data_IF_675438249738
#
_entry.id   IF_675438249738
#
_cell.length_a   1.000
_cell.length_b   1.000
_cell.length_c   1.000
_cell.angle_alpha   90.00
_cell.angle_beta   90.00
_cell.angle_gamma   90.00
#
_symmetry.space_group_name_H-M   'P 1'
#
loop_
_entity.id
_entity.type
_entity.pdbx_description
1 polymer ?
#
# COMPACT_ATOMS: atom_id res chain seq x y z
N UNK A 1 -12.33 36.15 -32.34
CA UNK A 1 -12.86 35.10 -32.11
C UNK A 1 -11.86 33.53 -31.98
N UNK A 2 -11.26 33.81 -33.15
CA UNK A 2 -10.01 32.55 -33.27
C UNK A 2 -8.86 32.28 -32.22
N UNK A 3 -8.84 33.00 -30.86
CA UNK A 3 -8.09 32.78 -30.19
C UNK A 3 -8.12 31.91 -29.04
N UNK A 4 -10.12 32.19 -28.76
CA UNK A 4 -10.39 31.19 -27.37
C UNK A 4 -10.27 29.50 -27.83
N UNK A 5 -10.63 29.37 -29.01
CA UNK A 5 -10.95 28.18 -29.94
C UNK A 5 -9.45 27.56 -30.24
N UNK A 6 -8.08 28.13 -29.79
CA UNK A 6 -7.27 27.13 -29.85
C UNK A 6 -6.69 27.13 -28.44
N UNK A 7 -6.85 28.06 -27.32
CA UNK A 7 -6.73 28.02 -26.32
C UNK A 7 -7.42 26.63 -25.51
N UNK A 8 -8.85 26.73 -25.57
CA UNK A 8 -9.71 25.16 -25.60
C UNK A 8 -9.15 24.01 -26.26
N UNK A 9 -9.28 24.27 -27.57
CA UNK A 9 -8.61 23.23 -28.10
C UNK A 9 -6.98 22.32 -27.78
N UNK A 10 -6.06 23.06 -26.87
CA UNK A 10 -5.04 23.50 -26.58
C UNK A 10 -5.48 22.48 -25.16
N UNK A 11 -6.51 22.87 -24.19
CA UNK A 11 -6.81 22.63 -22.82
C UNK A 11 -7.33 20.90 -23.39
N UNK A 12 -8.40 20.52 -24.24
CA UNK A 12 -9.26 19.58 -24.34
C UNK A 12 -7.99 18.80 -25.27
N UNK A 13 -7.11 18.86 -25.68
CA UNK A 13 -6.17 18.05 -26.19
C UNK A 13 -5.48 17.43 -24.93
N UNK A 14 -4.95 18.72 -23.86
CA UNK A 14 -3.98 18.52 -22.31
C UNK A 14 -4.62 17.36 -22.02
N UNK A 15 -6.20 17.25 -21.73
CA UNK A 15 -6.73 17.02 -20.91
C UNK A 15 -7.47 15.34 -21.43
N UNK A 16 -7.41 14.35 -22.64
CA UNK A 16 -7.32 13.56 -23.45
C UNK A 16 -6.27 12.90 -23.05
N UNK A 17 -5.20 14.07 -23.58
CA UNK A 17 -3.69 13.13 -23.54
C UNK A 17 -3.43 12.79 -22.39
N UNK A 18 -3.41 13.29 -20.78
CA UNK A 18 -3.61 13.05 -19.56
C UNK A 18 -4.27 11.76 -19.60
N UNK A 19 -5.55 11.82 -19.61
CA UNK A 19 -6.63 10.30 -19.44
C UNK A 19 -5.96 9.68 -20.45
N UNK A 20 -5.45 9.61 -21.88
CA UNK A 20 -5.14 8.55 -22.30
C UNK A 20 -3.37 7.73 -21.43
N UNK A 21 -2.71 8.83 -21.37
CA UNK A 21 -1.76 7.60 -20.81
C UNK A 21 -1.64 7.35 -19.20
N UNK A 22 -2.66 7.12 -18.75
CA UNK A 22 -2.51 6.71 -17.59
C UNK A 22 -3.53 5.19 -17.54
N UNK A 23 -4.34 5.36 -18.45
CA UNK A 23 -5.49 4.31 -18.67
C UNK A 23 -4.76 3.18 -19.36
N UNK A 24 -3.32 3.30 -19.77
CA UNK A 24 -3.19 2.55 -20.78
C UNK A 24 -2.09 1.24 -19.47
N UNK A 25 -1.13 2.11 -18.60
CA UNK A 25 -0.19 1.49 -17.14
C UNK A 25 -1.28 0.15 -17.33
N UNK A 26 -0.48 -1.17 -17.20
CA UNK A 26 -0.80 -2.11 -16.53
C UNK A 26 -0.33 -2.54 -14.96
N UNK A 27 -0.96 -2.72 -13.87
CA UNK A 27 -0.35 -2.69 -12.80
C UNK A 27 -0.80 -3.87 -12.34
N UNK A 28 -0.25 -4.76 -12.00
CA UNK A 28 -0.24 -6.24 -11.37
C UNK A 28 0.30 -6.12 -9.51
N UNK A 29 -0.81 -6.89 -9.10
CA UNK A 29 -0.72 -6.63 -7.48
C UNK A 29 -0.29 -8.15 -6.85
N UNK A 30 1.14 -8.15 -6.32
CA UNK A 30 1.70 -9.83 -5.60
C UNK A 30 1.23 -9.23 -4.45
N UNK A 31 1.37 -10.32 -3.53
CA UNK A 31 0.90 -10.64 -1.80
C UNK A 31 -0.47 -9.55 -2.01
N UNK A 32 -1.34 -9.85 -2.51
CA UNK A 32 -2.19 -8.61 -2.82
C UNK A 32 -3.58 -8.92 -1.41
N UNK A 33 -3.96 -9.72 -0.92
CA UNK A 33 -4.76 -9.94 0.21
C UNK A 33 -5.75 -9.76 -0.05
N UNK A 34 -6.80 -8.84 0.70
CA UNK A 34 -7.88 -8.18 0.52
C UNK A 34 -7.95 -7.20 -0.10
N UNK A 35 -6.99 -6.67 -1.07
CA UNK A 35 -6.61 -5.40 -1.71
C UNK A 35 -6.31 -4.01 -1.57
N UNK A 36 -6.31 -4.13 -0.50
CA UNK A 36 -6.25 -2.68 0.21
C UNK A 36 -4.83 -1.65 -0.38
N UNK A 37 -3.80 -2.41 -1.20
CA UNK A 37 -2.85 -1.58 -2.27
C UNK A 37 -3.66 -1.35 -3.50
N UNK A 38 -4.08 -2.65 -3.84
CA UNK A 38 -4.91 -2.45 -5.39
C UNK A 38 -5.70 -1.48 -5.38
N UNK A 39 -6.61 -1.44 -4.19
CA UNK A 39 -8.02 0.35 -3.83
C UNK A 39 -7.36 1.34 -4.38
N UNK A 40 -5.94 1.25 -3.22
CA UNK A 40 -5.57 2.75 -3.30
C UNK A 40 -5.11 3.05 -4.63
N UNK A 41 -4.33 2.03 -5.78
CA UNK A 41 -3.72 2.80 -6.75
C UNK A 41 -4.69 2.71 -7.62
N UNK A 42 -5.93 1.60 -7.43
CA UNK A 42 -7.28 2.15 -8.62
C UNK A 42 -7.51 3.38 -7.79
N UNK A 43 -7.55 4.27 -6.99
CA UNK A 43 -8.14 5.06 -6.46
C UNK A 43 -7.74 6.54 -6.79
N UNK A 44 -5.61 6.27 -6.91
CA UNK A 44 -4.89 7.36 -7.77
C UNK A 44 -5.53 7.12 -9.13
N UNK A 45 -5.95 6.40 -9.76
CA UNK A 45 -6.36 6.34 -11.13
C UNK A 45 -5.39 5.32 -12.14
N UNK A 46 -4.65 4.46 -11.67
CA UNK A 46 -4.18 3.26 -12.05
C UNK A 46 -5.23 2.08 -12.36
N UNK A 47 -5.09 1.52 -13.48
CA UNK A 47 -5.27 0.27 -14.30
C UNK A 47 -4.60 -1.01 -13.32
N UNK A 48 -5.57 -1.69 -12.19
CA UNK A 48 -5.04 -2.97 -11.76
C UNK A 48 -5.57 -4.07 -12.93
N UNK A 49 -4.40 -4.70 -13.81
CA UNK A 49 -5.02 -5.56 -14.58
C UNK A 49 -4.92 -7.07 -13.74
N UNK A 50 -4.57 -7.43 -13.22
CA UNK A 50 -4.32 -8.74 -11.99
C UNK A 50 -3.84 -8.43 -11.07
N UNK A 51 -4.28 -9.65 -10.17
CA UNK A 51 -3.91 -9.42 -8.24
C UNK A 51 -3.44 -11.00 -7.82
N UNK A 52 -2.71 -11.35 -7.40
CA UNK A 52 -2.34 -12.39 -6.84
C UNK A 52 -1.97 -12.91 -5.92
N UNK A 53 -3.02 -13.81 -5.04
CA UNK A 53 -2.41 -14.25 -3.10
C UNK A 53 -2.46 -15.61 -3.18
N UNK A 54 -2.36 -16.63 -2.33
CA UNK A 54 -2.00 -17.67 -1.68
C UNK A 54 -3.16 -18.08 -0.76
N UNK A 55 -3.64 -16.74 -0.48
CA UNK A 55 -4.78 -17.00 0.89
C UNK A 55 -6.03 -17.12 0.23
N UNK A 56 -6.83 -18.46 -0.31
CA UNK A 56 -7.84 -18.41 -0.68
C UNK A 56 -9.28 -17.84 -0.13
N UNK A 57 -8.97 -17.45 1.26
CA UNK A 57 -10.31 -16.89 2.20
C UNK A 57 -10.40 -15.16 1.67
N UNK A 58 -8.82 -14.83 1.57
CA UNK A 58 -8.56 -12.97 1.21
C UNK A 58 -8.90 -12.90 -0.06
N UNK A 59 -8.83 -14.30 -1.25
CA UNK A 59 -8.89 -13.69 -2.73
C UNK A 59 -10.53 -14.26 -2.76
N UNK A 60 -11.35 -14.51 -1.97
CA UNK A 60 -12.97 -14.33 -1.79
C UNK A 60 -13.52 -13.47 -1.51
N UNK A 61 -12.57 -12.52 -0.65
CA UNK A 61 -12.89 -11.24 -0.65
C UNK A 61 -12.08 -10.08 -1.21
N UNK A 62 -11.65 -10.28 -1.78
CA UNK A 62 -10.87 -9.45 -3.48
C UNK A 62 -11.81 -9.63 -4.52
N UNK A 63 -12.28 -10.83 -4.59
CA UNK A 63 -13.27 -11.08 -6.00
C UNK A 63 -15.00 -10.36 -5.82
N UNK A 64 -15.32 -10.30 -4.90
CA UNK A 64 -16.46 -9.21 -4.18
C UNK A 64 -16.55 -7.90 -4.49
N UNK A 65 -15.41 -7.21 -4.52
CA UNK A 65 -14.41 -5.99 -4.68
C UNK A 65 -13.90 -5.03 -5.87
N UNK A 66 -13.38 -5.81 -6.60
CA UNK A 66 -12.85 -5.84 -7.78
C UNK A 66 -13.35 -6.64 -9.10
N UNK A 67 -13.11 -5.80 -10.13
CA UNK A 67 -13.57 -6.53 -11.64
C UNK A 67 -12.80 -7.09 -12.32
N UNK A 68 -11.17 -6.86 -12.00
CA UNK A 68 -10.09 -7.28 -12.85
C UNK A 68 -9.81 -8.89 -11.88
N UNK A 69 -9.21 -9.71 -12.68
CA UNK A 69 -8.69 -11.38 -12.24
C UNK A 69 -7.80 -11.34 -11.11
N UNK A 70 -8.30 -12.10 -9.93
CA UNK A 70 -7.08 -12.63 -9.11
C UNK A 70 -7.07 -13.57 -8.77
N UNK A 71 -5.81 -14.37 -8.82
CA UNK A 71 -5.34 -15.48 -8.97
C UNK A 71 -4.50 -15.94 -7.56
N UNK A 72 -5.41 -17.21 -7.54
CA UNK A 72 -4.92 -18.21 -6.35
C UNK A 72 -3.52 -19.07 -6.52
N UNK A 73 -2.79 -18.51 -5.99
CA UNK A 73 -1.16 -19.32 -6.67
C UNK A 73 0.10 -18.99 -5.53
N UNK A 74 0.62 -20.21 -5.25
CA UNK A 74 1.76 -19.47 -4.41
C UNK A 74 3.42 -18.53 -5.32
N UNK A 75 2.83 -17.29 -5.17
CA UNK A 75 4.08 -16.88 -5.98
C UNK A 75 5.39 -17.11 -5.78
N UNK A 76 5.74 -17.66 -4.84
CA UNK A 76 7.46 -18.48 -4.37
C UNK A 76 7.77 -19.80 -5.75
N UNK A 77 6.45 -20.18 -5.91
CA UNK A 77 6.04 -21.44 -6.90
C UNK A 77 7.63 -20.81 -8.08
N UNK A 78 8.16 -21.36 -9.04
CA UNK A 78 8.92 -20.59 -10.06
C UNK A 78 8.19 -21.00 -11.08
N UNK A 79 7.10 -22.15 -11.23
CA UNK A 79 5.92 -22.09 -12.49
C UNK A 79 5.15 -21.13 -12.87
N UNK A 80 5.15 -20.17 -11.48
CA UNK A 80 4.12 -19.50 -11.85
C UNK A 80 4.70 -17.68 -12.13
N UNK A 81 5.98 -17.54 -12.31
CA UNK A 81 6.74 -16.98 -13.06
C UNK A 81 6.04 -15.93 -14.92
N UNK A 82 5.96 -17.15 -15.51
CA UNK A 82 5.61 -17.18 -16.96
C UNK A 82 4.36 -16.55 -17.18
N UNK A 83 3.70 -16.81 -15.51
CA UNK A 83 2.19 -16.46 -15.83
C UNK A 83 2.04 -14.82 -15.84
N UNK A 84 3.25 -14.34 -14.65
CA UNK A 84 3.25 -12.87 -14.48
C UNK A 84 3.98 -12.19 -15.42
N UNK A 85 4.66 -12.79 -16.38
CA UNK A 85 5.48 -12.06 -17.82
C UNK A 85 5.04 -11.98 -18.79
N UNK A 86 3.52 -12.84 -19.14
CA UNK A 86 3.08 -13.26 -20.40
C UNK A 86 1.84 -11.92 -20.08
N UNK A 87 1.50 -11.38 -18.64
CA UNK A 87 0.88 -10.15 -18.23
C UNK A 87 1.67 -9.08 -18.91
N UNK A 88 2.58 -9.06 -19.22
CA UNK A 88 3.58 -7.81 -19.71
C UNK A 88 2.99 -6.40 -18.94
N UNK A 89 3.41 -6.60 -17.23
CA UNK A 89 3.25 -5.68 -17.00
C UNK A 89 3.91 -4.17 -16.86
N UNK A 90 3.15 -3.00 -16.71
CA UNK A 90 4.12 -2.13 -16.46
C UNK A 90 4.45 -1.76 -15.29
N UNK A 91 3.66 -1.76 -14.37
CA UNK A 91 4.08 -1.43 -12.89
C UNK A 91 3.95 -3.05 -12.59
N UNK A 92 4.58 -3.09 -11.21
CA UNK A 92 4.56 -4.18 -10.13
C UNK A 92 4.08 -3.61 -8.84
N UNK A 93 3.65 -4.11 -8.46
CA UNK A 93 2.73 -3.70 -6.91
C UNK A 93 2.90 -4.77 -5.97
N UNK A 94 3.31 -4.88 -4.56
CA UNK A 94 3.18 -5.44 -3.72
C UNK A 94 3.42 -5.18 -2.06
N UNK A 95 3.11 -6.54 -1.32
CA UNK A 95 3.71 -6.27 0.28
C UNK A 95 3.65 -7.31 0.52
N UNK A 96 5.18 -8.09 0.16
CA UNK A 96 5.36 -9.84 0.56
C UNK A 96 5.43 -9.38 1.64
N UNK A 97 4.64 -10.80 2.52
CA UNK A 97 4.55 -11.31 4.21
C UNK A 97 6.14 -11.10 4.64
N UNK A 98 6.36 -10.51 5.86
CA UNK A 98 7.89 -10.57 6.56
C UNK A 98 7.23 -11.90 7.63
N UNK A 99 8.14 -12.83 6.94
CA UNK A 99 8.03 -14.37 7.77
C UNK A 99 8.59 -14.65 9.22
N UNK A 100 9.53 -13.48 9.76
CA UNK A 100 10.36 -13.41 10.63
C UNK A 100 9.59 -13.16 11.95
N UNK A 101 8.37 -12.26 12.25
CA UNK A 101 7.49 -12.00 13.14
C UNK A 101 6.39 -12.55 13.34
N UNK A 102 5.96 -13.04 13.07
CA UNK A 102 4.39 -14.10 13.47
C UNK A 102 5.33 -15.40 14.15
N UNK A 103 5.41 -15.22 15.43
CA UNK A 103 6.06 -15.83 16.57
C UNK A 103 5.03 -17.69 16.94
N UNK A 104 4.04 -17.12 15.99
CA UNK A 104 2.84 -18.52 16.33
C UNK A 104 3.12 -19.55 15.17
N UNK A 105 4.29 -20.11 14.72
CA UNK A 105 4.69 -21.29 13.94
C UNK A 105 5.63 -21.49 13.78
N UNK A 106 6.32 -23.31 14.27
CA UNK A 106 7.10 -24.00 13.88
C UNK A 106 8.15 -23.52 13.01
N UNK A 107 9.42 -23.14 13.01
CA UNK A 107 9.95 -22.95 11.60
C UNK A 107 10.48 -24.37 11.32
N UNK A 108 10.13 -24.79 9.66
CA UNK A 108 10.00 -26.10 8.99
C UNK A 108 11.50 -25.55 7.97
N UNK A 109 12.74 -25.38 8.67
CA UNK A 109 13.48 -24.58 7.80
C UNK A 109 13.93 -25.33 6.61
N UNK A 110 13.57 -26.20 6.53
CA UNK A 110 13.67 -27.51 5.22
C UNK A 110 12.37 -27.28 4.05
N UNK A 111 11.83 -26.92 3.98
CA UNK A 111 10.87 -26.51 3.25
C UNK A 111 11.44 -25.40 1.83
N UNK A 112 11.90 -24.99 1.64
CA UNK A 112 12.58 -24.57 0.42
C UNK A 112 12.17 -22.95 -0.40
N UNK A 113 10.67 -22.47 0.99
CA UNK A 113 10.66 -21.20 0.73
C UNK A 113 11.39 -20.12 0.99
N UNK A 114 12.06 -19.89 -0.23
CA UNK A 114 12.76 -18.46 0.34
C UNK A 114 12.20 -17.47 0.87
N UNK A 115 13.15 -16.27 1.59
CA UNK A 115 12.01 -14.99 1.97
C UNK A 115 11.36 -14.52 0.72
N UNK A 116 9.92 -14.25 0.97
CA UNK A 116 9.14 -13.93 0.12
C UNK A 116 9.07 -12.18 -0.26
N UNK A 117 10.33 -11.75 0.48
CA UNK A 117 10.42 -9.87 -0.20
C UNK A 117 11.80 -10.19 -1.05
N UNK A 118 12.76 -11.69 -0.85
CA UNK A 118 13.76 -11.81 -2.24
C UNK A 118 13.09 -12.52 -3.31
N UNK A 119 12.20 -13.28 -2.89
CA UNK A 119 11.25 -13.52 -3.99
C UNK A 119 10.42 -12.83 -4.85
N UNK A 120 9.73 -11.42 -4.19
CA UNK A 120 9.62 -10.10 -4.60
C UNK A 120 10.53 -9.59 -5.41
N UNK A 121 11.53 -9.59 -5.08
CA UNK A 121 13.00 -9.00 -5.86
C UNK A 121 13.41 -9.54 -7.19
N UNK A 122 13.61 -11.04 -7.42
CA UNK A 122 13.62 -11.94 -8.20
C UNK A 122 12.98 -11.98 -8.87
N UNK A 123 11.01 -11.65 -9.06
CA UNK A 123 10.29 -11.40 -10.09
C UNK A 123 10.25 -10.40 -10.61
N UNK A 124 10.49 -8.88 -9.82
CA UNK A 124 11.15 -8.05 -10.68
C UNK A 124 11.86 -7.84 -11.14
N UNK A 125 13.12 -8.51 -10.36
CA UNK A 125 14.47 -8.34 -11.45
C UNK A 125 14.06 -9.10 -13.20
N UNK A 126 13.53 -10.51 -13.27
CA UNK A 126 13.06 -11.00 -14.42
C UNK A 126 12.09 -10.59 -15.50
N UNK A 127 10.82 -10.20 -14.42
CA UNK A 127 9.94 -9.39 -15.38
C UNK A 127 10.54 -7.87 -15.89
N UNK A 128 11.20 -7.10 -15.23
CA UNK A 128 11.76 -5.66 -15.52
C UNK A 128 10.46 -5.08 -16.25
N UNK A 129 9.53 -4.98 -15.27
CA UNK A 129 8.58 -3.90 -15.00
C UNK A 129 9.07 -2.38 -15.73
N UNK A 130 8.41 -1.20 -16.21
CA UNK A 130 9.19 0.08 -15.68
C UNK A 130 9.20 0.75 -14.54
N UNK A 131 8.32 0.13 -13.30
CA UNK A 131 8.01 0.64 -12.38
C UNK A 131 8.27 -0.60 -10.76
N UNK A 132 8.16 -0.88 -10.06
CA UNK A 132 7.39 -1.32 -9.18
C UNK A 132 7.45 -0.78 -7.79
N UNK A 133 6.39 -1.46 -6.92
CA UNK A 133 6.52 -0.64 -5.37
C UNK A 133 6.11 -2.09 -4.22
N UNK A 134 7.27 -2.00 -3.95
CA UNK A 134 7.06 -2.95 -2.48
C UNK A 134 6.87 -1.92 -1.19
N UNK A 135 5.76 -2.71 -0.24
CA UNK A 135 5.43 -2.30 0.91
C UNK A 135 5.84 -2.97 1.90
N UNK A 136 6.53 -2.61 3.09
CA UNK A 136 6.41 -3.72 4.44
C UNK A 136 6.93 -2.69 5.73
N UNK A 137 6.96 -3.60 6.53
CA UNK A 137 7.08 -3.01 7.91
C UNK A 137 8.32 -1.62 7.89
N UNK A 138 8.08 -1.04 8.84
CA UNK A 138 9.43 -0.29 8.86
C UNK A 138 10.24 -0.81 9.22
N UNK A 139 10.55 -1.65 9.55
CA UNK A 139 12.22 -2.55 10.35
C UNK A 139 12.87 -3.47 9.82
N UNK A 140 11.64 -3.71 8.30
CA UNK A 140 12.46 -4.22 7.20
C UNK A 140 13.81 -3.75 6.28
N UNK A 141 13.39 -2.16 6.51
CA UNK A 141 14.57 -1.17 5.82
C UNK A 141 15.96 -1.80 6.49
N UNK A 142 16.08 -2.13 7.87
CA UNK A 142 17.35 -2.26 8.34
C UNK A 142 17.92 -4.12 8.19
N UNK A 143 16.86 -4.74 7.94
CA UNK A 143 17.01 -6.34 7.42
C UNK A 143 17.92 -7.04 6.65
N UNK A 144 18.85 -8.52 7.34
CA UNK A 144 19.44 -8.45 6.12
C UNK A 144 18.88 -8.90 4.66
N UNK A 145 17.95 -9.63 4.99
CA UNK A 145 16.68 -9.88 3.88
C UNK A 145 16.53 -9.01 2.82
N UNK A 146 16.20 -7.72 3.53
CA UNK A 146 15.83 -6.51 2.12
C UNK A 146 17.67 -5.88 1.92
N UNK A 147 18.37 -6.20 2.58
CA UNK A 147 19.78 -5.68 1.69
C UNK A 147 19.85 -6.66 0.15
N UNK A 148 19.75 -7.69 0.45
CA UNK A 148 19.86 -8.72 -0.06
C UNK A 148 18.56 -8.32 -1.58
N UNK A 149 17.59 -7.95 -1.15
CA UNK A 149 16.55 -7.63 -2.12
C UNK A 149 16.85 -6.59 -2.57
N UNK A 150 17.59 -5.53 -2.20
CA UNK A 150 18.22 -4.34 -3.13
C UNK A 150 19.13 -4.26 -3.92
N UNK A 151 19.79 -5.15 -3.42
CA UNK A 151 21.43 -5.48 -4.20
C UNK A 151 20.55 -6.35 -5.27
N UNK A 152 19.72 -7.34 -5.31
CA UNK A 152 18.70 -7.96 -6.62
C UNK A 152 18.34 -6.31 -7.72
N UNK A 153 17.93 -5.54 -6.92
CA UNK A 153 16.98 -4.50 -7.61
C UNK A 153 17.91 -3.48 -8.36
N UNK A 154 19.32 -3.28 -8.00
CA UNK A 154 20.17 -2.72 -8.35
C UNK A 154 20.78 -3.26 -8.95
N UNK A 155 21.27 -4.62 -9.37
CA UNK A 155 21.62 -5.51 -10.42
C UNK A 155 20.69 -5.78 -11.43
N UNK A 156 19.67 -5.47 -11.78
CA UNK A 156 18.92 -6.04 -12.54
C UNK A 156 18.51 -4.15 -13.00
N UNK A 157 19.19 -3.17 -12.84
CA UNK A 157 19.06 -1.91 -13.14
C UNK A 157 18.14 -0.67 -12.94
N UNK A 158 17.66 -0.86 -11.80
CA UNK A 158 16.73 0.00 -10.75
C UNK A 158 17.35 0.69 -10.39
N UNK A 159 17.14 2.48 -10.59
CA UNK A 159 17.31 3.34 -9.61
C UNK A 159 16.44 3.54 -8.29
N UNK A 160 16.32 3.76 -7.15
CA UNK A 160 15.73 2.88 -6.37
C UNK A 160 15.17 4.46 -5.18
N UNK A 161 13.78 4.78 -4.87
CA UNK A 161 13.55 5.35 -3.49
C UNK A 161 13.21 4.82 -2.20
N UNK A 162 13.33 4.98 -1.25
CA UNK A 162 13.16 4.43 0.16
C UNK A 162 13.08 5.15 1.04
N UNK A 163 11.65 5.10 1.65
CA UNK A 163 10.77 6.09 2.56
C UNK A 163 10.13 5.23 3.45
N UNK A 164 10.83 5.64 4.79
CA UNK A 164 9.34 4.99 6.06
C UNK A 164 8.86 6.10 6.07
N UNK A 165 7.28 6.05 5.63
CA UNK A 165 5.80 6.73 5.56
C UNK A 165 4.89 6.54 7.20
N UNK A 166 4.69 7.57 7.83
CA UNK A 166 3.60 7.45 9.00
C UNK A 166 2.46 7.64 8.60
N UNK A 167 1.68 6.54 8.24
CA UNK A 167 0.09 6.61 7.72
C UNK A 167 -0.60 7.45 8.25
N UNK A 168 -0.45 8.38 9.40
CA UNK A 168 -1.51 9.28 10.07
C UNK A 168 -1.23 10.65 9.28
N UNK A 169 0.20 10.72 8.59
CA UNK A 169 0.65 11.71 7.61
C UNK A 169 0.08 11.78 6.30
N UNK A 170 -0.52 10.52 5.72
CA UNK A 170 -0.51 10.23 4.41
C UNK A 170 -2.47 10.08 4.68
N UNK A 171 -3.38 11.49 5.19
CA UNK A 171 -4.59 10.94 5.42
C UNK A 171 -4.98 9.88 6.01
N UNK A 172 -4.38 8.72 6.74
CA UNK A 172 -5.23 7.68 7.29
C UNK A 172 -5.08 8.06 8.84
N UNK A 173 -5.99 7.69 9.24
CA UNK A 173 -6.37 8.20 10.93
C UNK A 173 -5.95 7.03 12.28
N UNK A 174 -4.84 6.92 11.73
CA UNK A 174 -3.55 5.82 12.17
C UNK A 174 -2.34 5.96 12.02
N UNK A 175 -1.53 5.53 13.16
CA UNK A 175 0.07 5.61 13.82
C UNK A 175 0.18 4.54 13.11
N UNK A 176 0.71 4.42 12.01
CA UNK A 176 1.50 2.88 11.43
C UNK A 176 2.19 3.40 10.45
N UNK A 177 3.66 2.65 10.59
CA UNK A 177 4.85 3.14 9.95
C UNK A 177 5.52 1.96 8.96
N UNK A 178 5.17 2.91 7.38
CA UNK A 178 4.88 1.55 6.63
C UNK A 178 6.51 1.79 5.90
N UNK A 179 7.30 0.33 5.57
CA UNK A 179 8.43 0.87 4.85
C UNK A 179 8.02 0.83 2.92
N UNK A 180 8.58 1.84 2.24
CA UNK A 180 8.23 1.72 0.73
C UNK A 180 9.34 1.88 -0.06
N UNK A 181 9.43 0.70 -0.45
CA UNK A 181 10.89 1.21 -1.79
C UNK A 181 10.27 1.27 -3.30
N UNK A 182 10.56 2.33 -3.83
CA UNK A 182 9.95 1.99 -5.21
C UNK A 182 11.21 2.33 -6.54
N UNK A 183 10.86 1.58 -7.18
CA UNK A 183 11.95 1.79 -8.28
C UNK A 183 11.83 1.38 -9.53
N UNK A 184 12.65 2.84 -10.00
CA UNK A 184 12.17 2.97 -11.69
C UNK A 184 13.63 2.11 -12.53
N UNK A 185 12.91 1.07 -13.65
CA UNK A 185 14.03 0.46 -14.69
C UNK A 185 14.64 1.42 -15.55
N UNK A 186 15.89 1.54 -15.66
CA UNK A 186 17.04 2.77 -15.87
C UNK A 186 16.98 3.92 -15.07
N UNK A 187 16.11 4.10 -14.29
CA UNK A 187 15.83 5.40 -13.23
C UNK A 187 17.39 5.63 -12.42
N UNK A 188 17.10 6.82 -11.73
CA UNK A 188 17.92 7.30 -10.55
C UNK A 188 18.01 6.69 -9.65
N UNK A 189 18.63 7.28 -8.62
CA UNK A 189 18.07 6.78 -6.94
C UNK A 189 17.34 8.00 -6.52
N UNK A 190 16.29 7.90 -5.73
CA UNK A 190 15.65 9.16 -5.19
C UNK A 190 14.97 9.60 -5.87
N UNK A 191 14.66 9.52 -7.07
CA UNK A 191 13.89 10.20 -8.09
C UNK A 191 12.27 10.84 -7.01
N UNK A 192 12.03 9.69 -6.38
CA UNK A 192 10.55 10.30 -5.82
C UNK A 192 10.81 11.07 -4.40
N UNK A 193 11.98 10.98 -3.81
CA UNK A 193 12.00 11.69 -2.32
C UNK A 193 11.03 13.00 -2.18
N UNK A 194 11.58 13.82 -2.89
CA UNK A 194 10.33 15.16 -2.85
C UNK A 194 9.19 14.97 -2.86
N UNK A 195 8.57 14.29 -3.79
CA UNK A 195 7.00 14.02 -4.01
C UNK A 195 6.87 13.41 -2.72
N UNK A 196 7.32 12.28 -2.02
CA UNK A 196 6.68 11.83 -0.86
C UNK A 196 6.80 12.55 0.35
N UNK A 197 7.79 13.18 0.23
CA UNK A 197 7.96 14.72 1.41
C UNK A 197 7.01 15.64 1.30
N UNK A 198 6.87 15.88 0.21
CA UNK A 198 6.38 17.57 -0.13
C UNK A 198 4.69 17.46 0.50
N UNK A 199 3.87 16.38 0.37
CA UNK A 199 2.30 16.14 0.49
C UNK A 199 1.88 15.52 1.54
N UNK A 200 3.20 15.41 2.31
CA UNK A 200 2.60 15.16 3.60
C UNK A 200 1.80 15.97 4.50
N UNK A 201 0.79 15.82 5.32
CA UNK A 201 0.10 16.36 6.20
C UNK A 201 1.02 16.99 7.49
N UNK A 202 0.89 18.15 8.34
CA UNK A 202 1.67 18.86 8.67
C UNK A 202 1.71 18.18 10.64
N UNK A 203 0.47 17.70 10.04
CA UNK A 203 -0.19 16.76 11.75
C UNK A 203 -0.53 15.71 11.80
N UNK A 204 -0.97 14.63 12.30
CA UNK A 204 -1.58 13.12 11.97
C UNK A 204 -2.94 13.55 12.17
N UNK A 205 -4.06 13.24 11.28
CA UNK A 205 -5.41 12.30 10.95
C UNK A 205 -5.95 12.27 12.45
N UNK A 206 -6.65 12.71 12.85
CA UNK A 206 -7.77 11.58 14.06
C UNK A 206 -9.05 10.79 13.30
N UNK A 207 -9.35 10.28 14.27
CA UNK A 207 -10.51 9.36 13.93
C UNK A 207 -11.91 10.29 13.50
N UNK A 208 -11.64 11.40 14.39
CA UNK A 208 -12.71 11.72 14.32
C UNK A 208 -12.91 13.02 13.31
N UNK A 209 -11.46 13.46 12.51
CA UNK A 209 -11.55 14.39 11.53
C UNK A 209 -11.83 13.43 10.25
N UNK A 210 -11.41 12.11 10.38
CA UNK A 210 -11.56 11.07 9.11
C UNK A 210 -13.26 10.33 9.25
N UNK A 211 -13.56 10.15 10.03
CA UNK A 211 -14.90 9.31 10.20
C UNK A 211 -16.19 10.22 10.70
N UNK A 212 -15.61 11.93 11.25
CA UNK A 212 -17.05 12.62 12.24
C UNK A 212 -17.27 11.30 13.35
N UNK A 213 -18.51 11.77 13.73
CA UNK A 213 -19.35 10.60 14.75
C UNK A 213 -20.13 9.38 14.18
N UNK A 214 -19.68 9.32 13.16
CA UNK A 214 -20.46 8.03 12.54
C UNK A 214 -19.92 6.70 13.29
N UNK A 215 -19.33 6.67 14.40
CA UNK A 215 -18.78 5.53 15.43
C UNK A 215 -19.75 5.66 16.32
N UNK A 216 -20.21 6.73 16.48
CA UNK A 216 -21.37 6.83 18.09
C UNK A 216 -20.54 6.46 19.45
N UNK A 217 -18.96 6.70 19.46
CA UNK A 217 -18.23 6.73 20.51
C UNK A 217 -17.16 7.32 20.64
N UNK A 218 -16.62 8.00 22.07
CA UNK A 218 -15.71 9.27 21.98
C UNK A 218 -14.09 8.27 22.78
N UNK A 219 -14.30 6.87 22.99
CA UNK A 219 -13.41 6.15 23.55
C UNK A 219 -13.91 4.84 23.05
N UNK A 220 -12.52 3.99 22.71
CA UNK A 220 -12.60 2.62 22.35
C UNK A 220 -11.25 1.84 23.55
N UNK A 221 -11.37 0.47 23.29
CA UNK A 221 -11.05 0.17 23.65
C UNK A 221 -9.69 -0.95 22.71
N UNK A 222 -8.39 -0.89 22.48
CA UNK A 222 -7.78 -1.46 21.97
C UNK A 222 -6.56 -2.58 23.00
N UNK A 223 -6.73 -3.73 22.16
CA UNK A 223 -5.94 -5.16 23.19
C UNK A 223 -4.42 -4.96 23.03
N UNK A 224 -3.81 -4.61 24.42
CA UNK A 224 -2.70 -4.29 24.14
C UNK A 224 -1.47 -5.21 23.81
N UNK A 225 -0.21 -5.09 23.73
CA UNK A 225 0.82 -6.00 23.63
C UNK A 225 1.73 -6.59 24.69
N UNK A 226 1.77 -5.44 25.71
CA UNK A 226 2.10 -5.74 27.17
C UNK A 226 0.75 -4.69 28.14
N UNK A 227 0.77 -5.33 29.40
CA UNK A 227 -0.05 -4.97 30.14
C UNK A 227 0.32 -3.57 30.48
N UNK A 228 1.75 -3.29 30.35
CA UNK A 228 2.52 -2.04 30.88
C UNK A 228 2.12 -0.89 29.50
N UNK A 229 1.45 -1.17 28.97
CA UNK A 229 1.00 0.05 27.50
C UNK A 229 -0.64 0.27 28.02
N UNK A 230 -0.63 1.64 27.41
CA UNK A 230 -2.19 2.32 27.70
C UNK A 230 -3.31 0.95 26.58
N UNK A 231 -4.60 1.09 26.75
CA UNK A 231 -5.32 0.28 26.23
C UNK A 231 -6.96 1.09 25.38
N UNK A 232 -6.80 1.95 25.93
CA UNK A 232 -8.16 2.77 26.10
C UNK A 232 -7.59 4.50 25.23
N UNK A 233 -8.55 4.49 24.12
CA UNK A 233 -7.70 5.27 22.84
C UNK A 233 -9.38 6.24 23.13
N UNK A 234 -8.95 7.83 22.71
CA UNK A 234 -9.90 8.74 22.09
C UNK A 234 -10.07 8.70 20.27
N UNK A 235 -11.18 9.08 19.78
CA UNK A 235 -11.09 9.33 18.53
C UNK A 235 -10.86 10.41 17.95
N UNK A 236 -10.52 11.45 18.86
CA UNK A 236 -9.83 12.89 18.73
C UNK A 236 -8.22 12.24 18.84
N UNK A 237 -7.78 11.10 18.82
CA UNK A 237 -6.38 11.11 18.51
C UNK A 237 -6.26 9.63 17.36
N UNK A 238 -5.07 10.12 16.17
CA UNK A 238 -5.06 8.71 15.37
C UNK A 238 -4.96 7.24 15.96
N UNK A 239 -5.69 6.51 15.65
CA UNK A 239 -5.82 4.89 16.03
C UNK A 239 -3.87 4.43 15.97
N UNK A 240 -3.71 3.75 17.01
CA UNK A 240 -2.60 2.67 17.17
C UNK A 240 -2.66 1.82 16.34
N UNK A 241 -1.71 1.30 15.30
CA UNK A 241 -1.86 0.38 14.32
C UNK A 241 -2.49 -0.60 14.67
N UNK A 242 -3.99 -1.19 13.56
CA UNK A 242 -4.45 -1.87 13.46
C UNK A 242 -3.81 -3.27 13.52
N UNK A 243 -4.07 -4.24 14.26
CA UNK A 243 -3.65 -5.58 13.91
C UNK A 243 -4.41 -6.76 13.63
N UNK A 244 -4.20 -7.96 13.38
CA UNK A 244 -4.75 -9.49 12.70
C UNK A 244 -5.47 -9.66 14.41
N UNK A 245 -5.26 -8.92 15.51
CA UNK A 245 -6.17 -9.36 16.53
C UNK A 245 -6.96 -8.30 17.43
N UNK A 246 -7.88 -9.04 17.69
CA UNK A 246 -9.02 -7.62 18.61
C UNK A 246 -9.25 -8.87 19.48
N UNK A 247 -9.37 -8.28 20.74
CA UNK A 247 -10.19 -8.88 22.12
C UNK A 247 -10.90 -8.14 23.17
N UNK A 248 -11.63 -8.52 23.91
CA UNK A 248 -12.73 -8.10 24.62
C UNK A 248 -11.97 -7.19 25.91
N UNK A 249 -12.30 -6.42 26.37
CA UNK A 249 -11.97 -5.67 27.40
C UNK A 249 -11.41 -7.43 28.98
N UNK A 250 -10.32 -7.35 29.38
CA UNK A 250 -10.64 -8.45 30.42
C UNK A 250 -11.20 -7.78 31.43
N UNK A 251 -12.03 -8.65 32.10
CA UNK A 251 -12.83 -8.66 33.62
C UNK A 251 -11.57 -7.32 34.68
N UNK A 252 -10.76 -8.39 34.65
CA UNK A 252 -9.71 -8.16 35.44
C UNK A 252 -8.53 -6.55 35.13
N UNK A 253 -9.30 -6.17 33.63
CA UNK A 253 -7.61 -4.84 33.06
C UNK A 253 -7.60 -3.63 34.66
N UNK A 254 -6.56 -3.40 34.62
CA UNK A 254 -6.48 -2.42 35.11
C UNK A 254 -5.93 -1.00 34.91
N UNK A 255 -6.40 0.11 35.32
CA UNK A 255 -6.07 1.49 34.58
C UNK A 255 -4.98 1.66 34.26
N UNK A 256 -4.82 1.80 33.09
CA UNK A 256 -3.13 2.66 32.41
C UNK A 256 -3.16 3.97 33.11
N UNK A 257 -2.30 5.22 33.89
CA UNK A 257 -2.35 6.46 33.89
C UNK A 257 -2.44 7.24 32.74
N UNK A 258 -1.85 6.18 31.62
CA UNK A 258 -1.98 7.08 30.22
C UNK A 258 -3.41 6.22 29.38
N UNK A 259 -4.34 5.85 30.09
CA UNK A 259 -5.53 6.02 29.19
C UNK A 259 -6.17 6.83 29.39
N UNK A 260 -7.11 7.32 27.99
CA UNK A 260 -7.91 7.98 27.61
C UNK A 260 -9.09 8.53 28.61
N UNK A 261 -9.85 7.33 29.07
CA UNK A 261 -10.73 7.29 29.99
C UNK A 261 -11.00 6.58 30.71
N UNK A 262 -11.89 6.46 31.44
CA UNK A 262 -11.98 5.56 32.57
C UNK A 262 -13.14 4.33 32.32
N UNK A 263 -13.14 2.66 32.87
CA UNK A 263 -13.66 1.57 32.13
C UNK A 263 -15.13 2.25 32.37
N UNK A 264 -15.63 2.55 31.45
CA UNK A 264 -17.56 2.23 31.71
C UNK A 264 -18.00 1.49 30.87
N UNK A 265 -19.12 0.82 31.03
CA UNK A 265 -20.33 0.16 30.30
C UNK A 265 -20.38 0.25 28.93
N UNK A 266 -20.44 1.27 28.41
CA UNK A 266 -20.39 1.78 27.27
C UNK A 266 -19.09 1.06 26.82
N UNK A 267 -17.88 1.61 27.18
CA UNK A 267 -16.48 1.43 26.93
C UNK A 267 -16.20 -0.64 25.83
N UNK A 268 -15.78 -0.30 24.44
CA UNK A 268 -16.29 -1.22 24.02
C UNK A 268 -14.95 -1.32 22.81
N UNK A 269 -13.99 -2.72 22.48
CA UNK A 269 -13.29 -2.85 20.84
C UNK A 269 -14.12 -2.00 20.29
N UNK A 270 -13.29 -1.34 18.87
CA UNK A 270 -13.87 -1.37 17.68
C UNK A 270 -14.35 -2.66 17.28
N UNK A 271 -15.17 -2.44 16.60
CA UNK A 271 -16.14 -3.72 15.44
C UNK A 271 -14.60 -4.08 14.50
N UNK A 272 -14.94 -5.41 14.01
CA UNK A 272 -13.96 -5.37 12.83
C UNK A 272 -14.41 -5.00 11.47
N UNK A 273 -15.61 -4.54 11.42
CA UNK A 273 -15.73 -3.09 10.05
C UNK A 273 -15.27 -1.54 10.28
N UNK A 274 -15.32 -2.04 11.65
CA UNK A 274 -15.19 0.00 12.17
C UNK A 274 -13.78 -0.25 12.08
N UNK A 275 -12.64 -1.33 12.11
CA UNK A 275 -11.44 -1.43 11.99
C UNK A 275 -11.21 -1.22 10.69
N UNK A 276 -11.80 -1.77 9.62
CA UNK A 276 -11.46 -1.99 7.97
C UNK A 276 -11.55 0.18 7.53
N UNK A 277 -12.49 0.54 8.61
CA UNK A 277 -12.84 2.04 8.15
C UNK A 277 -11.30 2.95 8.89
N UNK A 278 -10.66 2.33 9.91
CA UNK A 278 -9.42 2.86 10.56
C UNK A 278 -8.42 2.48 9.36
N UNK A 279 -8.45 1.54 8.30
CA UNK A 279 -7.49 0.99 7.24
C UNK A 279 -7.87 1.95 6.15
N UNK A 280 -8.97 2.79 6.67
CA UNK A 280 -9.75 3.60 5.07
C UNK A 280 -10.43 3.03 4.07
N UNK A 281 -10.85 1.75 4.23
CA UNK A 281 -11.69 1.06 3.40
C UNK A 281 -12.78 1.28 3.45
N UNK A 282 -13.81 1.80 2.12
CA UNK A 282 -14.71 2.84 2.28
C UNK A 282 -15.74 1.55 2.53
N UNK A 283 -16.92 2.55 3.23
CA UNK A 283 -18.47 1.46 3.44
C UNK A 283 -19.13 0.49 2.95
N UNK A 284 -19.14 0.63 1.70
CA UNK A 284 -19.45 -0.63 0.35
C UNK A 284 -18.58 -1.47 0.44
N UNK A 285 -17.44 -1.38 0.91
CA UNK A 285 -16.38 -2.76 0.72
C UNK A 285 -17.03 -3.85 1.42
N UNK A 286 -17.04 -4.96 0.70
CA UNK A 286 -18.10 -6.00 1.22
C UNK A 286 -16.70 -7.03 1.80
N UNK A 287 -16.95 -7.33 3.09
CA UNK A 287 -16.18 -8.05 4.12
C UNK A 287 -16.85 -9.16 4.30
N UNK A 288 -16.89 -10.43 3.64
CA UNK A 288 -17.69 -11.44 3.63
C UNK A 288 -16.73 -12.69 4.25
N UNK A 289 -16.47 -12.81 5.59
CA UNK A 289 -16.00 -14.33 5.65
C UNK A 289 -15.95 -13.88 7.63
N UNK A 290 -15.05 -15.44 7.90
CA UNK A 290 -14.93 -15.42 10.08
C UNK A 290 -14.35 -14.28 10.41
N UNK A 291 -15.21 -14.27 11.41
CA UNK A 291 -14.61 -12.48 11.94
C UNK A 291 -12.97 -12.82 12.28
N UNK A 292 -12.47 -14.46 12.58
CA UNK A 292 -10.74 -14.11 12.50
C UNK A 292 -9.80 -13.89 11.19
N UNK A 293 -10.35 -14.54 10.23
CA UNK A 293 -9.47 -14.11 8.91
C UNK A 293 -9.89 -12.51 8.62
N UNK A 294 -11.29 -12.07 9.05
CA UNK A 294 -11.29 -10.59 8.83
C UNK A 294 -10.63 -9.92 9.46
N UNK A 295 -10.50 -10.18 10.54
CA UNK A 295 -9.35 -9.60 11.56
C UNK A 295 -8.12 -9.53 11.21
N UNK A 296 -7.83 -10.77 10.35
CA UNK A 296 -6.07 -11.08 10.19
C UNK A 296 -5.90 -10.03 8.90
N UNK A 297 -6.67 -10.43 7.58
CA UNK A 297 -6.42 -10.00 6.40
C UNK A 297 -6.73 -8.44 6.65
N UNK A 298 -7.63 -7.31 7.27
CA UNK A 298 -7.68 -6.41 7.58
C UNK A 298 -6.78 -5.62 8.12
N UNK A 299 -6.19 -6.12 9.28
CA UNK A 299 -4.86 -6.10 10.43
C UNK A 299 -3.48 -5.79 9.25
N UNK A 300 -3.22 -7.10 8.53
CA UNK A 300 -2.55 -7.29 7.19
C UNK A 300 -2.38 -5.93 6.17
N UNK A 301 -3.46 -5.86 5.71
CA UNK A 301 -3.80 -4.58 4.83
C UNK A 301 -2.63 -3.60 5.28
N UNK A 302 -2.49 -3.16 3.69
CA UNK A 302 -2.22 -1.94 3.38
C UNK A 302 -3.10 -0.79 3.84
N UNK A 303 -3.11 0.12 4.21
CA UNK A 303 -4.45 1.20 4.11
C UNK A 303 -4.58 1.59 3.33
N UNK A 304 -5.77 1.76 2.48
CA UNK A 304 -6.16 2.36 1.19
C UNK A 304 -5.42 3.46 0.79
N UNK A 305 -5.70 4.52 2.10
CA UNK A 305 -5.02 6.32 1.81
C UNK A 305 -3.64 6.13 1.90
N UNK A 306 -3.01 5.03 2.47
CA UNK A 306 -1.65 5.37 2.25
C UNK A 306 -1.18 4.86 1.16
N UNK A 307 -1.64 3.58 0.55
CA UNK A 307 -1.52 3.42 -1.03
C UNK A 307 -1.85 4.18 -1.93
N UNK A 308 -3.02 5.01 -2.06
CA UNK A 308 -3.51 5.95 -2.89
C UNK A 308 -2.03 7.15 -2.57
N UNK A 309 -1.86 7.52 -1.51
CA UNK A 309 -0.58 8.82 -1.40
C UNK A 309 0.69 8.62 -2.18
N UNK A 310 0.97 7.30 -2.10
CA UNK A 310 2.14 6.25 -2.74
C UNK A 310 1.54 6.57 -4.33
N UNK A 311 0.89 6.01 -4.58
CA UNK A 311 0.59 5.88 -6.02
C UNK A 311 0.50 7.68 -7.22
N UNK A 312 -0.69 8.14 -6.25
CA UNK A 312 -0.41 9.82 -6.87
C UNK A 312 0.89 10.29 -6.67
N UNK A 313 1.99 10.29 -5.77
CA UNK A 313 3.28 11.05 -5.79
C UNK A 313 3.82 10.34 -7.01
N UNK A 314 3.67 8.83 -7.45
CA UNK A 314 4.22 8.25 -8.46
C UNK A 314 3.66 8.56 -9.61
N UNK A 315 2.16 8.92 -9.83
CA UNK A 315 1.86 9.48 -11.02
C UNK A 315 2.32 11.29 -10.91
N UNK A 316 2.23 11.52 -9.90
CA UNK A 316 2.80 12.75 -10.52
C UNK A 316 4.41 12.94 -10.99
N UNK A 317 5.10 12.07 -10.29
CA UNK A 317 6.47 12.37 -10.71
C UNK A 317 6.41 11.63 -12.71
N UNK A 318 5.51 10.76 -12.98
CA UNK A 318 5.86 10.06 -14.36
C UNK A 318 5.01 11.16 -15.07
N UNK A 319 3.95 12.03 -14.82
CA UNK A 319 3.43 13.59 -15.45
C UNK A 319 4.48 14.36 -15.94
N UNK A 320 5.22 15.00 -14.78
CA UNK A 320 5.86 15.76 -15.19
C UNK A 320 7.12 15.49 -16.10
N UNK A 321 7.96 13.83 -16.09
CA UNK A 321 8.74 13.90 -16.75
C UNK A 321 8.35 13.44 -17.97
N UNK A 322 7.26 13.06 -18.45
CA UNK A 322 6.65 12.99 -19.40
C UNK A 322 6.58 14.08 -20.76
N UNK A 323 6.51 14.89 -19.44
CA UNK A 323 6.30 16.51 -20.49
C UNK A 323 7.75 17.03 -21.12
N UNK A 324 8.58 17.11 -19.83
CA UNK A 324 9.87 17.54 -20.18
C UNK A 324 10.88 16.78 -21.07
N UNK A 325 10.77 15.24 -21.39
CA UNK A 325 11.32 14.62 -22.21
C UNK A 325 10.16 15.06 -23.98
N UNK A 326 9.47 15.64 -23.64
CA UNK A 326 8.58 16.11 -25.16
C UNK A 326 9.03 18.17 -25.35
N UNK A 327 9.29 18.65 -24.62
CA UNK A 327 9.94 19.76 -24.74
C UNK A 327 11.54 20.17 -25.05
N UNK A 328 12.24 18.81 -25.65
CA UNK A 328 13.83 19.21 -25.68
C UNK A 328 13.60 18.87 -27.19
N UNK A 329 14.50 20.34 -27.93
CA UNK A 329 13.77 20.50 -29.12
C UNK A 329 14.40 19.19 -30.27
N UNK A 330 14.02 18.89 -31.41
CA UNK A 330 14.69 17.91 -31.90
C UNK A 330 16.58 18.58 -32.22
N UNK A 331 17.15 17.82 -32.17
CA UNK A 331 18.46 17.88 -32.48
C UNK A 331 18.68 17.90 -33.88
N UNK A 332 18.86 19.48 -34.32
CA UNK A 332 18.71 19.14 -35.79
C UNK A 332 20.26 18.23 -36.30
N UNK A 333 20.35 17.33 -36.81
CA UNK A 333 21.29 16.68 -37.06
C UNK A 333 21.88 17.63 -38.29
N UNK A 334 22.87 18.46 -38.28
CA UNK A 334 23.49 19.00 -39.36
C UNK A 334 23.90 17.85 -40.16
N UNK A 335 23.40 18.26 -41.46
CA UNK A 335 24.02 17.56 -42.94
C UNK A 335 25.81 17.48 -42.87
N UNK A 336 26.11 16.60 -43.60
CA UNK A 336 27.58 16.34 -43.07
C UNK A 336 28.36 17.45 -44.65
N UNK A 337 29.30 18.00 -44.57
CA UNK A 337 29.50 19.07 -45.72
C UNK A 337 29.84 17.85 -46.99
#
# INVERSE_FOLDING_TARGET
MLFLSHVILHYIVKENHKLEFHSSLKVIDLFAGCGGLSLGFQNAGFQIAAAFDNWETAIKVYQKNFNHDVILCDIAALDNLELIKNLNPDIIIGGPPCQDFSSAGKRDENLGRGDLTIVFAKIVASVKPKWFVMENVDRLAKSAKYKIARDIFQQAGYGLTEKILDASLCGVPQKRKRFFCIGEFNGEDKVLESYLQANLATRPTTIREYLGDSLGIEYYYRHPRSYKRRAIFSIDEPSPTIRGVNRPIPKNYKIHPGDAAPVTPQLRPLTTIERSYIQTFPPNFIFESSKTDLEQMIGNAVPVKLAEYVAKCLKQYMQQNTVLVRSEPARSWGSPP
#
